data_IF_606990516211
#
_entry.id   IF_606990516211
#
_cell.length_a   1.000
_cell.length_b   1.000
_cell.length_c   1.000
_cell.angle_alpha   90.00
_cell.angle_beta   90.00
_cell.angle_gamma   90.00
#
_symmetry.space_group_name_H-M   'P 1'
#
loop_
_entity.id
_entity.type
_entity.pdbx_description
1 polymer ?
#
# COMPACT_ATOMS: atom_id res chain seq x y z
N UNK A 1 -48.60 -7.35 13.39
CA UNK A 1 -47.43 -7.50 14.14
C UNK A 1 -46.42 -6.16 13.04
N UNK A 2 -46.19 -4.92 13.29
CA UNK A 2 -45.11 -4.53 12.16
C UNK A 2 -43.71 -4.57 12.93
N UNK A 3 -42.68 -5.11 11.76
CA UNK A 3 -41.46 -5.39 11.62
C UNK A 3 -40.58 -4.47 12.96
N UNK A 4 -39.45 -4.73 13.80
CA UNK A 4 -38.40 -3.91 14.27
C UNK A 4 -37.77 -3.71 13.23
N UNK A 5 -37.03 -2.86 12.88
CA UNK A 5 -35.66 -1.74 11.81
C UNK A 5 -34.49 -2.41 12.28
N UNK A 6 -33.63 -3.53 11.73
CA UNK A 6 -32.23 -3.59 12.20
C UNK A 6 -31.56 -2.76 12.30
N UNK A 7 -31.47 -1.91 13.25
CA UNK A 7 -30.57 -1.05 13.85
C UNK A 7 -29.00 -1.52 14.83
N UNK A 8 -28.29 -2.04 13.79
CA UNK A 8 -26.88 -2.07 14.09
C UNK A 8 -25.86 -3.26 13.48
N UNK A 9 -25.68 -2.28 12.84
CA UNK A 9 -24.06 -2.79 12.10
C UNK A 9 -23.00 -2.11 11.93
N UNK A 10 -23.04 -0.71 11.70
CA UNK A 10 -22.25 0.53 11.22
C UNK A 10 -21.53 0.79 12.96
N UNK A 11 -21.57 0.73 14.07
CA UNK A 11 -21.17 0.74 15.60
C UNK A 11 -20.05 0.15 16.12
N UNK A 12 -19.86 -1.09 15.40
CA UNK A 12 -18.42 -2.45 16.06
C UNK A 12 -17.87 -2.25 15.12
N UNK A 13 -17.76 -2.17 13.65
CA UNK A 13 -17.15 -2.53 12.65
C UNK A 13 -16.56 -0.99 12.84
N UNK A 14 -16.69 0.23 13.00
CA UNK A 14 -15.37 0.91 13.28
C UNK A 14 -14.32 0.91 14.40
N UNK A 15 -15.31 0.64 15.55
CA UNK A 15 -14.94 0.32 16.64
C UNK A 15 -13.23 -0.68 16.34
N UNK A 16 -13.72 -1.80 16.25
CA UNK A 16 -12.36 -2.72 15.57
C UNK A 16 -11.20 -2.31 14.61
N UNK A 17 -11.66 -1.76 13.99
CA UNK A 17 -10.69 -1.00 12.81
C UNK A 17 -10.17 -0.01 13.67
N UNK A 18 -10.38 0.74 14.46
CA UNK A 18 -9.82 1.99 15.37
C UNK A 18 -8.64 0.79 16.26
N UNK A 19 -9.18 0.33 17.05
CA UNK A 19 -8.51 -0.91 18.10
C UNK A 19 -7.34 -1.25 17.18
N UNK A 20 -7.87 -2.13 16.13
CA UNK A 20 -6.42 -2.59 15.43
C UNK A 20 -5.63 -1.63 15.14
N UNK A 21 -5.87 -0.50 14.82
CA UNK A 21 -4.76 0.05 14.16
C UNK A 21 -3.78 0.75 15.35
N UNK A 22 -4.60 1.26 16.91
CA UNK A 22 -3.86 1.11 18.21
C UNK A 22 -2.95 -0.27 18.31
N UNK A 23 -3.72 -1.36 18.12
CA UNK A 23 -1.87 -2.60 18.75
C UNK A 23 -1.36 -2.09 17.40
N UNK A 24 -1.65 -2.20 16.33
CA UNK A 24 -0.55 -1.95 15.11
C UNK A 24 0.44 -1.03 15.33
N UNK A 25 0.05 0.35 15.86
CA UNK A 25 0.58 1.54 16.32
C UNK A 25 1.79 1.26 16.99
N UNK A 26 1.36 0.54 17.95
CA UNK A 26 1.87 0.29 19.63
C UNK A 26 3.16 -0.78 19.17
N UNK A 27 2.77 -1.57 18.43
CA UNK A 27 3.76 -2.58 17.57
C UNK A 27 4.76 -2.39 17.00
N UNK A 28 4.62 -1.38 16.03
CA UNK A 28 5.46 -0.59 15.11
C UNK A 28 6.74 0.25 16.43
N UNK A 29 5.77 1.17 17.06
CA UNK A 29 6.87 1.84 17.93
C UNK A 29 7.29 1.12 18.86
N UNK A 30 7.08 -0.02 19.83
CA UNK A 30 7.87 -1.32 20.25
C UNK A 30 8.92 -1.59 19.49
N UNK A 31 9.01 -1.74 17.93
CA UNK A 31 9.92 -2.26 17.28
C UNK A 31 11.24 -1.13 16.87
N UNK A 32 10.80 0.22 17.40
CA UNK A 32 11.50 1.28 16.85
C UNK A 32 11.43 2.24 15.70
N UNK A 33 10.14 1.77 15.07
CA UNK A 33 9.78 2.63 13.82
C UNK A 33 9.02 4.08 14.74
N UNK A 34 9.42 5.24 13.96
CA UNK A 34 8.87 6.45 14.01
C UNK A 34 7.15 6.29 13.03
N UNK A 35 6.52 6.63 14.12
CA UNK A 35 4.79 6.09 13.25
C UNK A 35 3.99 7.26 13.33
N UNK A 36 3.62 7.70 12.17
CA UNK A 36 2.15 8.51 11.87
C UNK A 36 1.24 7.94 11.32
N UNK A 37 -0.02 8.62 12.55
CA UNK A 37 -1.38 7.54 12.13
C UNK A 37 -2.23 8.65 11.22
N UNK A 38 -3.35 8.37 10.57
CA UNK A 38 -3.98 8.96 9.71
C UNK A 38 -5.88 8.82 9.83
N UNK A 39 -6.06 9.15 10.62
CA UNK A 39 -7.84 9.69 10.83
C UNK A 39 -8.39 10.08 9.63
N UNK A 40 -9.67 9.25 9.15
CA UNK A 40 -10.00 9.97 8.18
C UNK A 40 -11.17 10.63 8.85
N UNK A 41 -10.90 12.11 8.41
CA UNK A 41 -11.51 13.20 9.21
C UNK A 41 -12.86 13.63 8.88
N UNK A 42 -13.09 13.67 7.39
CA UNK A 42 -14.37 13.48 6.42
C UNK A 42 -14.78 12.49 6.32
N UNK A 43 -16.37 12.38 6.70
CA UNK A 43 -17.37 11.61 6.67
C UNK A 43 -16.91 10.44 5.26
N UNK A 44 -16.91 9.42 4.60
CA UNK A 44 -16.98 8.50 3.70
C UNK A 44 -15.54 9.00 2.79
N UNK A 45 -14.65 9.64 3.09
CA UNK A 45 -13.63 9.20 2.63
C UNK A 45 -12.97 8.44 3.38
N UNK A 46 -11.98 7.48 2.39
CA UNK A 46 -11.16 6.07 2.49
C UNK A 46 -10.16 6.11 2.73
N UNK A 47 -9.01 6.41 3.45
CA UNK A 47 -7.13 6.95 3.06
C UNK A 47 -7.34 5.24 2.72
N UNK A 48 -6.42 5.44 1.66
CA UNK A 48 -5.19 4.19 1.24
C UNK A 48 -4.54 3.02 2.36
N UNK A 49 -4.06 4.46 3.04
CA UNK A 49 -2.78 3.97 4.31
C UNK A 49 -3.95 4.53 5.50
N UNK A 50 -3.57 4.05 6.76
CA UNK A 50 -4.12 4.62 8.07
C UNK A 50 -2.44 5.19 8.84
N UNK A 51 -1.97 4.05 8.68
CA UNK A 51 -0.28 4.36 9.19
C UNK A 51 0.70 4.42 8.22
N UNK A 52 1.77 5.26 8.65
CA UNK A 52 2.78 5.48 7.98
C UNK A 52 4.20 4.92 9.02
N UNK A 53 4.89 4.70 9.07
CA UNK A 53 6.10 3.85 9.77
C UNK A 53 7.73 4.21 8.71
N UNK A 54 8.39 4.31 9.83
CA UNK A 54 9.71 5.03 9.18
C UNK A 54 10.63 4.56 10.41
N UNK A 55 11.79 3.18 9.62
CA UNK A 55 13.01 2.72 10.59
C UNK A 55 14.41 2.29 9.65
N UNK A 56 15.42 3.35 9.62
CA UNK A 56 16.28 2.81 8.58
C UNK A 56 15.74 2.97 6.96
N UNK A 57 16.23 2.30 6.22
CA UNK A 57 15.34 2.54 5.10
C UNK A 57 14.31 1.82 4.91
N UNK A 58 13.69 0.91 6.06
CA UNK A 58 12.40 0.76 5.99
C UNK A 58 10.85 1.55 5.99
N UNK A 59 10.41 1.91 4.66
CA UNK A 59 9.64 2.64 5.09
C UNK A 59 8.03 1.80 4.84
N UNK A 60 7.21 2.06 5.74
CA UNK A 60 5.79 1.25 5.77
C UNK A 60 4.56 2.28 5.58
N UNK A 61 3.50 1.96 4.02
CA UNK A 61 2.01 2.04 3.93
C UNK A 61 1.34 1.26 4.35
N UNK A 62 0.47 1.50 5.62
CA UNK A 62 -0.01 0.29 6.62
C UNK A 62 -1.44 0.73 6.31
N UNK A 63 -2.40 0.05 5.57
CA UNK A 63 -3.94 0.04 5.90
C UNK A 63 -4.45 -1.10 6.57
N UNK A 64 -4.98 -0.77 7.83
CA UNK A 64 -5.46 -1.49 8.66
C UNK A 64 -7.28 -1.30 8.33
N UNK A 65 -7.41 -3.05 7.97
CA UNK A 65 -9.24 -3.13 8.04
C UNK A 65 -9.29 -4.20 8.76
N UNK A 66 -10.90 -4.20 9.42
CA UNK A 66 -11.56 -5.31 10.06
C UNK A 66 -11.44 -7.08 9.21
N UNK A 67 -11.67 -6.50 7.98
CA UNK A 67 -11.74 -7.51 6.87
C UNK A 67 -10.82 -7.49 5.57
N UNK A 68 -10.14 -8.47 5.32
CA UNK A 68 -9.39 -8.09 4.10
C UNK A 68 -10.65 -7.56 2.50
N UNK A 69 -11.76 -8.27 2.55
CA UNK A 69 -12.75 -7.95 1.67
C UNK A 69 -12.64 -6.02 1.85
N UNK A 70 -12.58 -5.54 3.00
CA UNK A 70 -12.86 -3.81 3.06
C UNK A 70 -11.29 -3.26 1.98
N UNK A 71 -10.54 -4.12 1.65
CA UNK A 71 -9.54 -3.53 1.07
C UNK A 71 -9.77 -3.56 -0.15
N UNK A 72 -10.17 -2.59 -0.91
CA UNK A 72 -10.60 -2.61 -2.15
C UNK A 72 -9.36 -2.33 -3.54
N UNK A 73 -9.68 -2.26 -4.99
CA UNK A 73 -8.56 -2.57 -6.02
C UNK A 73 -8.41 -1.18 -6.36
N UNK A 74 -9.17 0.10 -6.05
CA UNK A 74 -9.11 1.35 -5.31
C UNK A 74 -8.20 1.72 -4.46
N UNK A 75 -8.06 1.18 -3.27
CA UNK A 75 -7.45 1.23 -2.40
C UNK A 75 -5.95 0.80 -2.54
N UNK A 76 -6.38 -0.40 -2.95
CA UNK A 76 -4.82 -0.95 -3.40
C UNK A 76 -4.03 -0.19 -4.74
N UNK A 77 -4.41 -0.01 -5.65
CA UNK A 77 -4.31 0.94 -6.29
C UNK A 77 -3.53 2.40 -5.75
N UNK A 78 -3.78 2.86 -5.48
CA UNK A 78 -3.39 3.92 -4.35
C UNK A 78 -2.49 3.90 -3.87
N UNK A 79 -2.41 2.92 -3.13
CA UNK A 79 -1.55 2.73 -1.48
C UNK A 79 -0.32 1.93 -2.75
N UNK A 80 -0.13 1.33 -3.54
CA UNK A 80 0.95 1.01 -4.52
C UNK A 80 1.48 2.06 -5.23
N UNK A 81 0.89 3.09 -5.97
CA UNK A 81 1.35 4.12 -6.81
C UNK A 81 2.10 5.10 -5.21
N UNK A 82 1.41 5.58 -4.39
CA UNK A 82 1.79 6.00 -3.67
C UNK A 82 3.24 5.49 -2.93
N UNK A 83 3.23 3.78 -2.48
CA UNK A 83 4.90 3.20 -2.08
C UNK A 83 5.36 3.54 -2.87
N UNK A 84 5.20 2.88 -4.04
CA UNK A 84 6.11 3.04 -5.45
C UNK A 84 7.10 4.45 -5.93
N UNK A 85 6.16 5.97 -5.65
CA UNK A 85 7.03 6.77 -5.89
C UNK A 85 7.70 6.87 -4.43
N UNK A 86 7.28 6.58 -3.21
CA UNK A 86 7.98 6.73 -1.93
C UNK A 86 9.01 6.20 -1.43
N UNK A 87 9.54 4.83 -3.04
CA UNK A 87 10.02 3.83 -1.67
C UNK A 87 9.54 2.89 -0.46
N UNK A 88 8.33 3.37 -0.91
CA UNK A 88 7.77 2.25 0.74
C UNK A 88 7.52 0.90 0.39
N UNK A 89 7.05 -0.06 1.71
CA UNK A 89 6.35 -1.47 1.48
C UNK A 89 4.97 -0.86 1.78
N UNK A 90 3.84 -1.10 0.75
CA UNK A 90 2.40 -1.33 0.98
C UNK A 90 2.56 -2.89 2.06
N UNK A 91 1.51 -2.30 2.64
CA UNK A 91 0.95 -3.70 3.68
C UNK A 91 -0.59 -3.06 4.31
N UNK A 92 -0.97 -4.39 4.24
CA UNK A 92 -2.38 -4.45 4.84
C UNK A 92 -2.52 -5.54 6.06
N UNK A 93 -2.83 -4.36 7.31
CA UNK A 93 -3.35 -5.28 8.43
C UNK A 93 -4.72 -5.63 8.62
N UNK A 94 -5.28 -6.94 8.68
CA UNK A 94 -6.20 -7.52 8.85
C UNK A 94 -6.69 -8.43 9.83
N UNK A 95 -7.67 -8.42 10.42
CA UNK A 95 -8.14 -9.42 11.30
C UNK A 95 -8.58 -10.53 10.76
N UNK A 96 -9.66 -10.63 9.56
CA UNK A 96 -10.47 -11.41 9.21
C UNK A 96 -10.44 -11.38 7.65
N UNK A 97 -10.36 -12.71 6.79
CA UNK A 97 -10.69 -13.16 5.16
C UNK A 97 -12.04 -12.61 4.99
N UNK A 98 -12.33 -12.73 3.69
CA UNK A 98 -13.13 -12.57 3.16
C UNK A 98 -14.82 -12.94 3.12
N UNK A 99 -14.46 -14.14 4.31
CA UNK A 99 -15.55 -15.30 4.71
C UNK A 99 -15.86 -14.92 6.31
N UNK A 100 -15.14 -13.81 6.73
CA UNK A 100 -14.79 -13.63 8.38
C UNK A 100 -14.33 -14.54 9.12
N UNK A 101 -13.47 -15.30 8.26
CA UNK A 101 -12.91 -16.40 9.77
C UNK A 101 -11.48 -15.56 9.47
N UNK A 102 -10.82 -16.13 10.99
CA UNK A 102 -9.61 -15.08 11.37
C UNK A 102 -8.38 -15.47 10.07
N UNK A 103 -7.49 -14.92 10.20
CA UNK A 103 -6.53 -14.87 9.39
C UNK A 103 -4.94 -15.58 10.33
N UNK A 104 -4.84 -16.45 9.52
CA UNK A 104 -3.57 -17.40 10.25
C UNK A 104 -2.49 -17.03 10.10
N UNK A 105 -2.19 -17.57 11.89
CA UNK A 105 -0.56 -16.37 12.17
C UNK A 105 0.32 -17.41 10.79
N UNK A 106 1.71 -16.27 10.72
CA UNK A 106 2.90 -16.97 9.50
C UNK A 106 2.32 -16.83 8.21
N UNK A 107 0.90 -16.34 7.37
CA UNK A 107 0.40 -16.47 6.42
C UNK A 107 0.61 -14.98 5.88
N UNK A 108 1.29 -14.30 5.15
CA UNK A 108 0.79 -13.81 3.98
C UNK A 108 -0.41 -13.73 2.91
N UNK A 109 -1.21 -13.37 2.85
CA UNK A 109 -2.70 -12.76 2.13
C UNK A 109 -2.65 -11.98 1.19
N UNK A 110 -2.30 -12.53 -0.24
CA UNK A 110 -1.94 -11.62 -1.48
C UNK A 110 -3.53 -11.29 -1.90
N UNK A 111 -3.77 -10.12 -2.08
CA UNK A 111 -4.79 -9.14 -2.62
C UNK A 111 -4.78 -8.07 -3.07
N UNK A 112 -4.73 -7.69 -4.52
CA UNK A 112 -4.43 -6.89 -5.09
C UNK A 112 -2.97 -6.88 -5.51
N UNK A 113 -2.18 -7.70 -5.29
CA UNK A 113 -1.00 -7.63 -5.49
C UNK A 113 -0.27 -7.18 -4.17
N UNK A 114 -0.74 -6.79 -3.38
CA UNK A 114 -0.41 -5.83 -1.67
C UNK A 114 -0.54 -7.57 -0.67
N UNK A 115 0.05 -7.50 -0.27
CA UNK A 115 0.20 -8.34 1.32
C UNK A 115 -0.66 -8.00 2.59
N UNK A 116 -1.40 -8.81 2.64
CA UNK A 116 -2.35 -8.64 4.03
C UNK A 116 -1.82 -9.90 5.54
N UNK A 117 -1.42 -8.93 6.32
CA UNK A 117 -1.20 -9.77 7.54
C UNK A 117 -2.03 -9.76 8.90
N UNK A 118 -2.21 -10.59 9.82
CA UNK A 118 -2.42 -10.38 10.84
C UNK A 118 -1.77 -10.15 11.76
N UNK A 119 -1.85 -9.47 13.33
CA UNK A 119 -0.81 -8.39 14.22
C UNK A 119 0.07 -9.49 14.57
N UNK A 120 0.25 -10.86 14.54
CA UNK A 120 1.28 -11.60 15.28
C UNK A 120 2.27 -11.94 13.85
N UNK A 121 1.48 -12.20 12.85
CA UNK A 121 2.30 -12.00 11.23
C UNK A 121 3.09 -11.01 11.12
N UNK A 122 2.49 -9.59 11.02
CA UNK A 122 3.38 -8.30 11.60
C UNK A 122 4.46 -8.76 12.67
N UNK A 123 4.41 -8.91 13.69
CA UNK A 123 5.37 -8.90 14.99
C UNK A 123 6.54 -10.21 14.62
N UNK A 124 5.84 -10.96 13.54
CA UNK A 124 7.13 -11.78 12.89
C UNK A 124 7.95 -11.29 11.66
N UNK A 125 7.12 -10.45 10.80
CA UNK A 125 8.02 -9.54 9.76
C UNK A 125 8.87 -8.64 10.42
N UNK A 126 8.17 -7.46 11.66
CA UNK A 126 9.28 -6.79 12.41
C UNK A 126 10.65 -7.09 12.81
N UNK A 127 10.53 -8.65 13.33
CA UNK A 127 11.64 -9.43 14.03
C UNK A 127 12.16 -9.72 12.73
N UNK A 128 12.28 -9.60 11.12
CA UNK A 128 13.07 -10.00 10.70
C UNK A 128 13.18 -11.63 10.67
N UNK A 129 12.11 -12.19 11.71
CA UNK A 129 11.74 -13.83 10.97
C UNK A 129 11.21 -14.08 9.83
N UNK A 130 11.55 -15.15 9.35
CA UNK A 130 10.88 -15.98 7.64
C UNK A 130 9.64 -16.24 7.66
N UNK A 131 9.05 -15.80 6.86
CA UNK A 131 7.28 -16.33 6.65
C UNK A 131 7.63 -16.77 5.29
N UNK A 132 6.83 -18.16 4.83
CA UNK A 132 7.12 -18.80 3.91
C UNK A 132 5.90 -18.98 3.32
N UNK A 133 4.64 -19.04 3.66
CA UNK A 133 3.50 -19.36 3.46
C UNK A 133 2.62 -17.87 2.74
N UNK A 134 2.11 -17.87 2.17
CA UNK A 134 1.47 -17.16 1.52
C UNK A 134 0.10 -17.66 0.66
N UNK A 135 -1.55 -17.24 0.89
CA UNK A 135 -2.72 -17.65 0.30
C UNK A 135 -2.84 -16.29 -0.72
N UNK A 136 -2.98 -16.55 -1.78
CA UNK A 136 -3.42 -16.07 -3.48
C UNK A 136 -4.82 -16.93 -4.22
N UNK A 137 -5.11 -16.82 -5.45
CA UNK A 137 -5.99 -17.17 -5.52
C UNK A 137 -5.86 -18.48 -6.15
N UNK A 138 -6.58 -20.22 -5.30
CA UNK A 138 -6.10 -21.34 -5.37
C UNK A 138 -5.92 -21.56 -4.02
N UNK A 139 -5.78 -21.01 -2.95
CA UNK A 139 -4.89 -22.05 -1.72
C UNK A 139 -3.76 -20.97 -1.29
N UNK A 140 -3.21 -21.41 -0.36
CA UNK A 140 -2.06 -21.52 -0.21
C UNK A 140 -0.99 -22.20 -1.12
N UNK A 141 0.23 -21.32 -0.54
CA UNK A 141 1.47 -21.59 -1.82
C UNK A 141 2.63 -21.08 -0.98
N UNK A 142 3.80 -21.61 -1.51
CA UNK A 142 5.47 -21.64 -0.91
C UNK A 142 6.54 -20.85 -1.82
N UNK A 143 7.02 -19.76 -1.67
CA UNK A 143 8.35 -19.59 -2.57
C UNK A 143 9.46 -20.54 -2.78
N UNK A 144 9.32 -21.05 -4.11
CA UNK A 144 10.51 -22.31 -4.49
C UNK A 144 11.74 -21.34 -5.23
N UNK A 145 13.18 -22.04 -4.25
CA UNK A 145 14.58 -21.20 -4.37
C UNK A 145 14.58 -22.29 -6.02
N UNK A 146 14.57 -22.15 -7.07
CA UNK A 146 14.62 -22.17 -8.50
C UNK A 146 15.96 -22.83 -8.85
N UNK A 147 16.63 -21.99 -8.31
CA UNK A 147 18.38 -22.44 -8.73
C UNK A 147 18.65 -23.45 -7.78
N UNK A 148 18.07 -23.32 -6.71
CA UNK A 148 18.77 -24.51 -5.48
C UNK A 148 17.51 -25.75 -5.82
N UNK A 149 16.63 -25.73 -6.37
CA UNK A 149 15.75 -26.92 -7.03
C UNK A 149 16.60 -27.75 -8.26
N UNK A 150 17.13 -26.81 -9.22
CA UNK A 150 17.85 -27.00 -10.25
C UNK A 150 19.27 -28.12 -10.15
N UNK A 151 20.04 -27.36 -8.97
CA UNK A 151 20.98 -27.90 -8.75
C UNK A 151 20.89 -28.87 -8.23
N UNK A 152 19.93 -29.64 -7.37
CA UNK A 152 19.68 -30.62 -6.43
C UNK A 152 18.99 -31.31 -7.52
N UNK A 153 18.27 -31.34 -8.12
CA UNK A 153 17.86 -32.31 -9.25
C UNK A 153 18.42 -32.79 -10.10
N UNK A 154 19.78 -31.85 -10.99
CA UNK A 154 20.98 -31.92 -11.63
C UNK A 154 21.89 -32.83 -11.24
N UNK A 155 22.70 -32.61 -9.60
CA UNK A 155 23.16 -33.39 -8.93
C UNK A 155 22.26 -34.96 -9.01
N UNK A 156 21.04 -34.97 -8.78
CA UNK A 156 20.54 -36.62 -8.63
C UNK A 156 20.39 -37.32 -10.08
N UNK A 157 20.81 -36.75 -11.37
CA UNK A 157 20.73 -36.97 -12.39
C UNK A 157 19.34 -37.41 -13.26
N UNK A 158 18.42 -36.23 -12.29
CA UNK A 158 16.97 -36.66 -12.82
C UNK A 158 16.60 -35.54 -13.73
N UNK A 159 15.38 -35.84 -15.01
CA UNK A 159 15.14 -35.23 -15.76
C UNK A 159 13.79 -34.49 -15.13
N UNK A 160 13.15 -33.50 -15.57
CA UNK A 160 12.11 -32.38 -15.27
C UNK A 160 10.94 -33.19 -15.24
N UNK A 161 10.41 -34.58 -15.89
CA UNK A 161 9.71 -35.01 -16.20
C UNK A 161 9.68 -36.32 -15.29
N UNK A 162 10.84 -36.84 -14.68
CA UNK A 162 10.87 -37.24 -13.37
C UNK A 162 10.50 -37.29 -12.24
N UNK A 163 10.95 -36.06 -12.01
CA UNK A 163 10.75 -35.30 -10.68
C UNK A 163 9.10 -34.88 -10.91
N UNK A 164 8.25 -34.16 -12.12
CA UNK A 164 6.95 -33.67 -12.17
C UNK A 164 6.26 -35.21 -11.36
N UNK A 165 6.82 -36.42 -12.37
CA UNK A 165 5.80 -37.54 -12.01
C UNK A 165 6.03 -37.86 -10.65
N UNK A 166 6.95 -38.05 -10.10
CA UNK A 166 7.44 -38.23 -8.47
C UNK A 166 6.00 -37.52 -7.36
N UNK A 167 6.54 -36.10 -8.02
CA UNK A 167 5.67 -35.27 -6.82
C UNK A 167 3.93 -34.65 -7.68
N UNK A 168 3.71 -35.25 -8.34
CA UNK A 168 2.08 -35.27 -9.35
C UNK A 168 1.79 -34.25 -9.49
N UNK A 169 2.67 -33.05 -10.48
CA UNK A 169 3.06 -31.90 -10.74
C UNK A 169 3.22 -32.12 -12.56
N UNK A 170 2.86 -31.24 -13.36
CA UNK A 170 2.98 -31.18 -14.98
C UNK A 170 4.63 -30.61 -14.93
N UNK A 171 5.02 -31.36 -16.38
CA UNK A 171 6.60 -31.11 -16.24
C UNK A 171 6.99 -29.53 -16.52
N UNK A 172 5.89 -28.69 -16.85
CA UNK A 172 5.60 -27.34 -17.11
C UNK A 172 5.79 -26.66 -15.63
N UNK A 173 5.60 -27.01 -14.90
CA UNK A 173 5.27 -26.65 -13.56
C UNK A 173 6.82 -26.69 -12.79
N UNK A 174 7.83 -27.90 -12.44
CA UNK A 174 8.69 -27.67 -12.20
C UNK A 174 10.07 -26.64 -13.54
N UNK A 175 9.50 -26.90 -14.31
CA UNK A 175 10.14 -25.86 -15.20
C UNK A 175 10.05 -24.61 -14.98
N UNK A 176 8.75 -24.37 -15.07
CA UNK A 176 8.89 -22.60 -13.95
C UNK A 176 8.64 -22.39 -12.24
N UNK A 177 8.99 -23.86 -11.74
CA UNK A 177 9.58 -23.33 -10.30
C UNK A 177 10.86 -23.14 -10.25
N UNK A 178 11.89 -24.08 -11.39
CA UNK A 178 13.20 -23.74 -11.35
C UNK A 178 13.52 -22.29 -12.40
N UNK A 179 12.67 -21.94 -12.85
CA UNK A 179 12.66 -20.25 -13.01
C UNK A 179 12.51 -19.19 -12.47
N UNK A 180 11.89 -20.08 -10.90
CA UNK A 180 11.20 -18.79 -9.92
C UNK A 180 9.48 -18.35 -10.35
N UNK A 181 9.59 -18.33 -11.46
CA UNK A 181 8.08 -17.64 -11.66
C UNK A 181 6.90 -18.43 -11.34
N UNK A 182 6.90 -19.47 -10.74
CA UNK A 182 5.76 -19.71 -9.75
C UNK A 182 6.45 -20.42 -8.46
N UNK A 183 5.11 -20.27 -7.69
CA UNK A 183 4.79 -20.91 -6.22
C UNK A 183 4.36 -21.90 -6.14
N UNK A 184 4.63 -23.40 -5.37
CA UNK A 184 4.43 -24.81 -5.31
C UNK A 184 3.01 -24.54 -4.33
N UNK A 185 2.47 -25.92 -4.11
CA UNK A 185 1.71 -25.50 -2.67
C UNK A 185 2.87 -26.40 -1.91
N UNK A 186 2.33 -26.13 -0.28
CA UNK A 186 2.99 -26.74 0.82
C UNK A 186 3.51 -28.14 0.39
N UNK A 187 2.48 -29.13 0.19
CA UNK A 187 2.36 -30.58 -0.21
C UNK A 187 3.03 -30.92 -1.17
N UNK A 188 3.46 -30.29 -2.22
CA UNK A 188 4.58 -30.01 -3.44
C UNK A 188 5.05 -29.54 -2.73
N UNK A 189 5.72 -28.96 -2.25
CA UNK A 189 6.74 -28.39 -1.62
C UNK A 189 7.80 -29.59 -0.72
N UNK A 190 6.95 -29.77 0.14
CA UNK A 190 7.38 -31.23 0.97
C UNK A 190 7.57 -32.18 -0.01
N UNK A 191 7.09 -33.25 -0.68
CA UNK A 191 7.57 -34.04 -1.63
C UNK A 191 8.38 -33.61 -2.34
N UNK A 192 8.78 -32.68 -2.68
CA UNK A 192 10.29 -32.23 -3.43
C UNK A 192 11.38 -32.11 -2.76
N UNK A 193 11.31 -31.49 -1.30
CA UNK A 193 12.30 -31.59 -0.01
C UNK A 193 12.45 -33.18 -0.21
N UNK A 194 11.46 -34.08 -0.27
CA UNK A 194 11.96 -35.03 0.23
C UNK A 194 12.26 -35.98 -0.83
N UNK A 195 12.17 -36.10 -2.23
CA UNK A 195 12.47 -36.00 -3.50
C UNK A 195 14.32 -36.03 -3.26
N UNK A 196 14.65 -34.55 -3.09
CA UNK A 196 15.77 -34.01 -3.43
C UNK A 196 17.09 -33.89 -2.13
N UNK A 197 16.43 -34.56 -1.05
CA UNK A 197 17.10 -34.37 0.03
C UNK A 197 17.43 -33.26 0.70
N UNK A 198 16.43 -32.27 0.43
CA UNK A 198 17.47 -30.84 0.75
C UNK A 198 15.86 -29.39 0.45
N UNK A 199 15.94 -28.61 1.53
CA UNK A 199 14.91 -28.03 1.61
C UNK A 199 15.43 -26.53 0.10
N UNK A 200 14.20 -26.43 -0.43
CA UNK A 200 14.28 -26.20 -1.86
C UNK A 200 13.26 -24.42 -1.57
N UNK A 201 12.30 -24.08 -0.38
CA UNK A 201 11.68 -23.49 -0.19
C UNK A 201 12.70 -22.02 0.40
N UNK A 202 11.67 -20.76 -0.02
CA UNK A 202 12.41 -19.47 0.40
C UNK A 202 11.98 -18.54 1.23
N UNK A 203 12.13 -17.73 2.26
CA UNK A 203 11.44 -16.92 2.99
C UNK A 203 10.84 -16.15 1.93
N UNK A 204 9.50 -15.39 2.22
CA UNK A 204 9.07 -13.98 1.56
C UNK A 204 9.77 -12.80 2.12
N UNK A 205 10.46 -12.36 1.49
CA UNK A 205 10.90 -10.39 1.53
C UNK A 205 9.62 -9.56 1.51
N UNK A 206 8.83 -9.15 1.86
CA UNK A 206 7.67 -8.15 1.47
C UNK A 206 8.56 -6.65 1.26
N UNK A 207 10.00 -6.86 1.31
CA UNK A 207 10.10 -5.17 1.39
C UNK A 207 11.10 -5.10 0.35
N UNK A 208 11.61 -6.82 -0.62
CA UNK A 208 12.15 -6.42 -2.00
C UNK A 208 11.16 -6.80 -2.91
N UNK A 209 10.10 -7.32 -2.45
CA UNK A 209 9.00 -7.83 -3.42
C UNK A 209 8.40 -6.95 -3.99
N UNK A 210 8.97 -5.03 -3.95
CA UNK A 210 8.00 -4.06 -4.66
C UNK A 210 8.28 -4.05 -6.37
N UNK A 211 7.99 -5.28 -7.03
CA UNK A 211 7.36 -5.12 -8.26
C UNK A 211 6.24 -4.90 -8.61
N UNK A 212 5.54 -3.03 -8.15
CA UNK A 212 4.77 -2.46 -8.13
C UNK A 212 4.49 -2.02 -9.77
N UNK A 213 5.07 -2.60 -10.65
CA UNK A 213 5.14 -1.65 -11.87
C UNK A 213 3.96 -1.98 -12.47
N UNK A 214 3.34 -0.62 -13.18
CA UNK A 214 2.59 -0.35 -14.17
C UNK A 214 1.26 -1.44 -14.06
N UNK A 215 0.37 -0.31 -13.25
CA UNK A 215 -1.24 -0.73 -13.51
C UNK A 215 -1.71 -0.19 -14.04
N UNK A 216 -2.62 -0.52 -14.86
CA UNK A 216 -3.40 -0.13 -16.13
C UNK A 216 -3.93 1.40 -16.20
N UNK A 217 -4.46 1.59 -17.10
CA UNK A 217 -4.92 3.11 -17.78
C UNK A 217 -6.16 3.10 -17.35
N UNK A 218 -6.93 1.92 -16.03
CA UNK A 218 -8.44 2.42 -15.46
C UNK A 218 -8.32 3.59 -14.42
N UNK A 219 -7.32 3.87 -13.55
CA UNK A 219 -6.92 4.64 -13.05
C UNK A 219 -6.82 5.65 -13.26
N UNK A 220 -6.12 6.00 -14.18
CA UNK A 220 -6.42 7.12 -15.78
C UNK A 220 -7.57 7.98 -15.56
N UNK A 221 -8.34 7.33 -15.76
CA UNK A 221 -9.73 7.79 -16.30
C UNK A 221 -10.85 8.34 -15.20
N UNK A 222 -10.54 7.16 -13.73
CA UNK A 222 -11.08 8.01 -12.01
C UNK A 222 -10.32 9.55 -12.32
N UNK A 223 -9.20 9.87 -12.37
CA UNK A 223 -8.16 10.29 -12.28
C UNK A 223 -8.84 12.00 -13.29
N UNK A 224 -8.79 11.76 -14.38
CA UNK A 224 -9.43 12.67 -15.46
C UNK A 224 -10.60 13.05 -14.88
N UNK A 225 -11.85 12.39 -14.13
CA UNK A 225 -12.58 13.37 -13.59
C UNK A 225 -13.01 14.37 -12.82
N UNK A 226 -11.40 14.28 -11.72
CA UNK A 226 -11.21 14.86 -10.60
C UNK A 226 -10.31 16.38 -11.24
N UNK A 227 -9.67 16.45 -12.49
CA UNK A 227 -8.74 17.72 -13.21
C UNK A 227 -10.28 18.22 -13.30
N UNK A 228 -11.10 18.28 -14.04
CA UNK A 228 -12.26 18.85 -14.54
C UNK A 228 -12.93 19.33 -13.28
N UNK A 229 -13.22 19.01 -11.87
CA UNK A 229 -13.54 19.81 -10.54
C UNK A 229 -12.07 21.10 -9.83
N UNK A 230 -11.10 20.93 -10.58
CA UNK A 230 -10.17 21.76 -10.43
C UNK A 230 -10.65 23.14 -11.69
N UNK A 231 -9.89 24.44 -10.96
CA UNK A 231 -9.68 25.74 -11.49
C UNK A 231 -9.03 25.11 -13.10
N UNK A 232 -9.52 25.85 -13.90
CA UNK A 232 -9.14 25.50 -15.14
C UNK A 232 -7.23 26.07 -15.64
N UNK A 233 -6.62 26.75 -14.97
CA UNK A 233 -5.40 26.77 -14.46
C UNK A 233 -4.42 25.88 -14.47
N UNK A 234 -5.24 25.32 -12.99
CA UNK A 234 -4.72 23.65 -12.48
C UNK A 234 -5.01 22.80 -13.18
N UNK A 235 -5.77 22.54 -14.09
CA UNK A 235 -5.83 21.84 -15.02
C UNK A 235 -5.30 22.09 -16.22
N UNK A 236 -4.57 23.57 -16.97
CA UNK A 236 -3.97 23.36 -17.65
C UNK A 236 -2.54 22.64 -17.47
N UNK A 237 -1.76 23.07 -16.06
CA UNK A 237 -0.76 22.41 -15.29
C UNK A 237 -0.61 20.97 -15.69
N UNK A 238 -1.77 20.47 -14.87
CA UNK A 238 -1.63 19.23 -14.69
C UNK A 238 -1.70 18.04 -15.88
N UNK A 239 -2.39 18.41 -16.78
CA UNK A 239 -3.07 17.84 -17.67
C UNK A 239 -2.53 17.06 -18.41
N UNK A 240 -0.93 17.54 -18.76
CA UNK A 240 0.03 17.23 -19.77
C UNK A 240 0.68 15.93 -19.51
N UNK A 241 0.75 16.20 -18.02
CA UNK A 241 1.70 15.21 -17.79
C UNK A 241 1.48 14.15 -16.82
N UNK A 242 -0.52 13.98 -16.54
CA UNK A 242 -0.79 13.18 -16.21
C UNK A 242 -0.44 11.51 -16.58
N UNK A 243 0.39 10.54 -15.58
CA UNK A 243 0.53 9.47 -16.03
C UNK A 243 1.88 8.98 -15.42
N UNK A 244 2.99 9.10 -16.26
CA UNK A 244 4.28 8.74 -15.91
C UNK A 244 4.62 9.24 -14.59
N UNK A 245 4.40 10.80 -14.86
CA UNK A 245 4.71 11.95 -13.56
C UNK A 245 4.01 12.11 -12.77
N UNK A 246 3.04 12.67 -12.98
CA UNK A 246 1.57 13.26 -12.16
C UNK A 246 0.76 11.92 -11.85
N UNK A 247 0.30 11.62 -10.60
CA UNK A 247 -0.76 10.97 -10.24
C UNK A 247 -1.90 11.68 -9.60
N UNK A 248 -2.88 11.44 -9.55
CA UNK A 248 -4.08 11.91 -9.00
C UNK A 248 -4.50 11.05 -7.65
N UNK A 249 -4.61 11.57 -6.86
CA UNK A 249 -5.50 10.43 -5.67
C UNK A 249 -6.35 11.20 -4.74
N UNK A 250 -7.22 10.69 -4.24
CA UNK A 250 -8.62 10.51 -3.83
C UNK A 250 -8.61 9.97 -2.26
N UNK A 251 -8.03 8.92 -2.29
CA UNK A 251 -7.73 8.47 -0.92
C UNK A 251 -6.26 8.45 -0.32
N UNK A 252 -5.83 9.70 -0.57
CA UNK A 252 -4.70 10.21 0.48
C UNK A 252 -5.32 11.65 1.05
N UNK A 253 -4.04 11.81 2.29
CA UNK A 253 -4.77 13.41 2.77
C UNK A 253 -4.04 14.15 1.74
N UNK A 254 -3.54 14.27 1.05
CA UNK A 254 -3.38 15.29 -0.59
C UNK A 254 -3.81 14.46 -1.44
N UNK A 255 -4.21 15.14 -2.73
CA UNK A 255 -4.71 15.35 -3.91
C UNK A 255 -3.74 14.84 -5.34
N UNK A 256 -2.62 15.28 -5.07
CA UNK A 256 -1.72 14.71 -6.21
C UNK A 256 0.39 14.27 -5.90
N UNK A 257 0.86 13.36 -6.33
CA UNK A 257 1.84 13.14 -6.65
C UNK A 257 2.92 13.37 -7.29
N UNK A 258 3.78 13.87 -7.78
CA UNK A 258 4.38 14.33 -9.10
C UNK A 258 6.07 13.26 -8.70
N UNK A 259 6.79 12.93 -9.36
CA UNK A 259 7.41 11.54 -9.56
C UNK A 259 8.40 12.57 -10.01
N UNK A 260 9.66 12.50 -8.99
CA UNK A 260 10.76 13.50 -9.57
C UNK A 260 11.90 12.61 -8.97
N UNK A 261 13.13 12.82 -10.01
CA UNK A 261 14.45 12.25 -9.56
C UNK A 261 14.87 12.20 -8.43
N UNK A 262 14.70 13.39 -7.62
CA UNK A 262 15.24 13.62 -6.59
C UNK A 262 14.26 13.59 -4.97
N UNK A 263 13.57 14.25 -5.44
CA UNK A 263 12.50 14.31 -4.34
C UNK A 263 11.10 14.49 -4.38
N UNK A 264 10.46 13.46 -4.03
CA UNK A 264 8.78 13.78 -4.69
C UNK A 264 8.12 14.75 -4.43
N UNK A 265 7.64 15.72 -5.08
CA UNK A 265 6.34 16.25 -4.38
C UNK A 265 5.19 15.84 -4.00
N UNK A 266 4.49 16.49 -3.31
CA UNK A 266 2.87 16.23 -2.72
C UNK A 266 2.13 17.59 -3.38
N UNK A 267 1.40 17.42 -3.53
CA UNK A 267 0.00 19.00 -3.73
C UNK A 267 -0.81 18.15 -3.03
N UNK A 268 -1.05 19.37 -1.84
CA UNK A 268 -2.39 19.31 -1.40
C UNK A 268 -3.56 20.94 -1.78
N UNK A 269 -4.75 20.35 -2.21
CA UNK A 269 -5.45 21.44 -2.57
C UNK A 269 -6.59 22.16 -1.82
N UNK A 270 -6.65 23.13 -1.22
CA UNK A 270 -7.44 23.87 -0.41
C UNK A 270 -8.28 25.11 -0.68
N UNK A 271 -8.74 24.76 -1.97
CA UNK A 271 -10.09 25.94 -2.90
C UNK A 271 -11.07 26.15 -2.18
N UNK A 272 -11.61 25.57 -1.67
CA UNK A 272 -12.49 26.07 -0.36
C UNK A 272 -12.37 26.13 0.99
N UNK A 273 -12.96 26.22 1.94
CA UNK A 273 -13.26 25.61 3.95
C UNK A 273 -14.39 25.39 4.02
N UNK A 274 -14.99 24.33 3.15
CA UNK A 274 -16.33 24.02 3.12
C UNK A 274 -15.81 22.62 4.56
N UNK A 275 -16.11 22.60 5.60
CA UNK A 275 -15.53 21.84 6.56
C UNK A 275 -14.09 21.85 7.47
N UNK A 276 -13.58 23.37 7.45
CA UNK A 276 -12.31 24.04 7.83
C UNK A 276 -11.82 23.31 8.74
N UNK A 277 -12.61 22.42 9.81
CA UNK A 277 -11.85 21.59 11.08
C UNK A 277 -11.03 20.38 10.27
N UNK A 278 -11.69 19.89 9.33
CA UNK A 278 -11.37 18.39 8.93
C UNK A 278 -10.64 19.12 7.68
N UNK A 279 -10.43 19.59 6.61
CA UNK A 279 -9.63 19.90 5.99
C UNK A 279 -8.13 20.45 6.52
N UNK A 280 -8.07 21.68 7.85
CA UNK A 280 -7.06 21.55 8.14
C UNK A 280 -6.33 20.33 8.89
N UNK A 281 -7.08 19.46 9.56
CA UNK A 281 -6.80 18.03 9.99
C UNK A 281 -5.94 17.27 8.54
N UNK A 282 -6.52 17.52 7.53
CA UNK A 282 -5.79 16.65 6.35
C UNK A 282 -4.82 17.36 6.26
N UNK A 283 -4.45 18.90 6.44
CA UNK A 283 -3.40 19.73 5.97
C UNK A 283 -2.32 19.06 6.83
N UNK A 284 -2.50 19.11 8.21
CA UNK A 284 -1.76 18.51 9.20
C UNK A 284 -1.48 17.00 9.13
N UNK A 285 -1.99 16.38 8.14
CA UNK A 285 -1.44 15.29 7.92
C UNK A 285 -0.91 14.87 6.35
N UNK A 286 -0.83 16.11 5.92
CA UNK A 286 0.06 15.72 4.28
C UNK A 286 1.38 16.49 5.14
N UNK A 287 1.41 17.29 5.86
CA UNK A 287 3.05 17.71 6.42
C UNK A 287 3.60 16.93 7.26
N UNK A 288 2.53 16.00 7.54
CA UNK A 288 3.49 14.88 8.23
C UNK A 288 3.86 13.75 7.96
N UNK A 289 2.98 13.39 6.53
CA UNK A 289 3.59 12.59 5.23
C UNK A 289 4.93 12.91 5.16
N UNK A 290 4.78 14.38 4.12
CA UNK A 290 6.09 15.44 3.79
C UNK A 290 7.33 14.92 4.54
N UNK A 291 7.07 14.92 5.50
CA UNK A 291 7.82 14.83 6.42
C UNK A 291 8.97 13.56 6.76
N UNK A 292 7.66 12.50 6.71
CA UNK A 292 7.66 11.12 6.39
C UNK A 292 8.85 10.47 5.58
N UNK A 293 7.87 10.69 4.64
CA UNK A 293 8.35 10.43 3.35
C UNK A 293 9.40 10.80 2.23
N UNK A 294 9.75 11.92 3.32
CA UNK A 294 10.98 13.38 2.55
C UNK A 294 10.58 13.78 1.35
N UNK A 295 9.07 14.13 1.19
CA UNK A 295 8.54 15.15 -0.25
C UNK A 295 8.62 16.34 0.32
N UNK A 296 8.31 17.42 -0.72
CA UNK A 296 7.82 18.81 -0.93
C UNK A 296 6.46 18.28 -0.86
N UNK A 297 5.91 19.90 0.00
CA UNK A 297 4.63 19.63 -0.41
C UNK A 297 4.22 21.18 -0.58
N UNK A 298 3.51 21.22 -1.47
CA UNK A 298 2.77 22.55 -1.94
C UNK A 298 1.26 22.60 -2.03
N UNK A 299 1.11 23.78 -1.11
CA UNK A 299 -0.34 23.61 -0.39
C UNK A 299 -0.64 24.64 -1.53
N UNK A 300 -1.91 24.43 -2.89
CA UNK A 300 -2.72 25.20 -3.42
C UNK A 300 -3.95 25.97 -2.67
N UNK A 301 -3.83 27.43 -2.15
CA UNK A 301 -5.27 27.04 -1.64
C UNK A 301 -5.94 29.18 -2.14
N UNK A 302 -6.95 29.21 -2.25
CA UNK A 302 -7.77 30.51 -2.70
C UNK A 302 -7.23 31.51 -1.18
N UNK A 303 -7.17 32.67 -1.62
CA UNK A 303 -7.11 33.54 -0.73
C UNK A 303 -7.74 33.59 0.94
N UNK A 304 -8.67 33.34 0.61
CA UNK A 304 -9.63 33.47 1.84
C UNK A 304 -9.19 32.26 2.96
N UNK A 305 -8.81 30.85 1.71
CA UNK A 305 -8.34 29.99 2.83
C UNK A 305 -7.18 30.06 2.97
N UNK A 306 -5.93 30.61 2.12
CA UNK A 306 -4.61 31.20 3.01
C UNK A 306 -4.22 32.01 3.86
N UNK A 307 -5.53 32.84 4.05
CA UNK A 307 -5.71 33.54 5.39
C UNK A 307 -5.85 32.69 6.72
N UNK A 308 -6.97 31.80 6.38
CA UNK A 308 -7.91 31.19 7.86
C UNK A 308 -6.26 29.99 7.97
N UNK A 309 -5.71 29.54 7.04
CA UNK A 309 -4.45 28.29 7.54
C UNK A 309 -3.14 29.59 8.29
N UNK A 310 -3.01 30.42 7.74
CA UNK A 310 -2.04 31.87 8.77
C UNK A 310 -2.36 32.05 10.15
N UNK A 311 -3.82 31.46 9.90
CA UNK A 311 -4.25 32.23 11.92
C UNK A 311 -4.26 30.82 12.67
N UNK A 312 -3.85 29.43 11.94
CA UNK A 312 -4.30 28.04 12.15
C UNK A 312 -3.32 27.50 13.08
N UNK A 313 -1.70 28.59 12.98
CA UNK A 313 -0.46 28.44 13.68
C UNK A 313 0.30 27.18 12.49
N UNK A 314 -0.89 26.78 11.82
CA UNK A 314 -0.11 25.31 10.92
C UNK A 314 1.19 25.97 9.80
N UNK A 315 2.29 25.87 10.70
CA UNK A 315 3.89 26.24 10.05
C UNK A 315 4.38 24.59 9.91
N UNK A 316 5.64 24.66 8.84
CA UNK A 316 6.54 23.44 8.33
C UNK A 316 7.15 24.41 7.52
N UNK A 317 8.38 24.10 7.16
CA UNK A 317 9.62 24.87 6.20
C UNK A 317 9.16 24.20 4.89
N UNK A 318 8.78 22.42 5.08
CA UNK A 318 8.04 22.13 3.58
C UNK A 318 7.06 22.57 2.99
N UNK A 319 6.13 23.39 3.69
CA UNK A 319 4.70 24.21 3.49
C UNK A 319 5.50 24.87 2.10
N UNK A 320 5.44 24.83 1.42
CA UNK A 320 5.02 25.78 -0.43
C UNK A 320 3.31 26.45 -0.82
N UNK A 321 2.96 27.30 0.05
CA UNK A 321 2.19 27.97 -0.27
C UNK A 321 1.58 28.93 -1.36
N UNK A 322 1.14 27.81 -2.66
CA UNK A 322 0.95 28.90 -3.80
C UNK A 322 -0.97 29.24 -4.04
N UNK A 323 -0.98 30.10 -4.70
CA UNK A 323 -2.57 30.27 -5.08
C UNK A 323 -3.28 29.67 -6.55
N UNK A 324 -3.93 29.25 -7.00
CA UNK A 324 -4.42 28.80 -8.45
C UNK A 324 -4.12 29.67 -9.77
N UNK A 325 -3.91 31.30 -9.11
CA UNK A 325 -3.17 32.30 -10.40
C UNK A 325 -1.69 31.71 -10.59
N UNK A 326 -1.21 31.10 -9.37
CA UNK A 326 0.48 30.87 -9.73
C UNK A 326 0.82 29.65 -10.38
N UNK A 327 -0.18 29.54 -11.36
CA UNK A 327 0.11 28.37 -12.32
C UNK A 327 1.38 27.83 -13.15
N UNK A 328 2.73 29.31 -13.55
CA UNK A 328 3.61 29.40 -13.98
C UNK A 328 4.46 28.91 -13.01
N UNK A 329 4.28 29.28 -11.64
CA UNK A 329 5.66 29.18 -10.52
C UNK A 329 5.39 27.18 -10.48
N UNK A 330 3.92 27.13 -10.15
CA UNK A 330 3.40 25.36 -10.49
C UNK A 330 4.02 24.86 -11.29
N UNK A 331 4.01 25.09 -12.58
CA UNK A 331 4.53 24.86 -13.65
C UNK A 331 5.95 24.12 -13.27
N UNK A 332 7.20 25.54 -13.04
CA UNK A 332 8.17 25.69 -12.95
C UNK A 332 9.13 24.70 -12.19
N UNK A 333 8.17 24.30 -10.95
CA UNK A 333 8.29 23.98 -10.07
C UNK A 333 8.22 22.01 -10.54
N UNK A 334 7.45 21.58 -11.50
CA UNK A 334 6.83 20.27 -11.62
C UNK A 334 8.12 20.33 -12.79
N UNK A 335 8.88 21.03 -13.27
CA UNK A 335 9.64 20.24 -14.32
C UNK A 335 11.32 20.36 -13.91
N UNK A 336 11.65 21.28 -12.78
CA UNK A 336 12.77 20.80 -11.89
C UNK A 336 12.40 19.44 -11.30
#
# INVERSE_FOLDING_TARGET
MPGVPATGSRSSNGRNTVRLSKVVTSLLIEKGFHVSVYKEPVPRKRYCFNITAKRGDKFLLIKCVERLERFTSQLASELKITSFTFGSTPLVVALKDSDGKPLLEGILYKKYKVFGVEPSTLRILLEERGIYIYADKGGFHVKINGKKLRKLRERLNLSLGEVAEAVGVSRKAIYEYERGNLGSTPEVAVRLEELLGGSIVKPINIFEETHYRKESDVQYRIARSHLRKMPTQLHEVFSKEIGDKIKLLRQAPFEIIVNKDKRPLIVKLLLNLRRKREQLKELEYSIDFSKMADAQLVLVSNKASSYEIKKSEINSDELLMLSPEDAKELKELLEE
#
